data_IF_529315176034
#
_entry.id   IF_529315176034
#
_cell.length_a   1.000
_cell.length_b   1.000
_cell.length_c   1.000
_cell.angle_alpha   90.00
_cell.angle_beta   90.00
_cell.angle_gamma   90.00
#
_symmetry.space_group_name_H-M   'P 1'
#
loop_
_entity.id
_entity.type
_entity.pdbx_description
1 polymer ?
#
# COMPACT_ATOMS: atom_id res chain seq x y z
N UNK A 1 31.59 8.81 30.02
CA UNK A 1 30.96 8.99 28.22
C UNK A 1 30.05 7.92 27.96
N UNK A 2 28.65 8.42 28.13
CA UNK A 2 27.91 7.53 27.32
C UNK A 2 27.49 7.41 26.13
N UNK A 3 27.65 6.25 25.37
CA UNK A 3 27.21 6.13 24.19
C UNK A 3 25.80 6.38 23.90
N UNK A 4 25.11 7.03 23.50
CA UNK A 4 23.88 7.04 23.10
C UNK A 4 23.78 5.75 22.19
N UNK A 5 23.36 4.70 21.88
CA UNK A 5 22.83 3.81 21.38
C UNK A 5 21.43 4.33 20.42
N UNK A 6 21.96 5.51 19.10
CA UNK A 6 20.71 5.23 18.39
C UNK A 6 20.49 4.07 17.52
N UNK A 7 19.50 3.47 18.20
CA UNK A 7 18.99 2.73 17.53
C UNK A 7 17.83 3.38 16.85
N UNK A 8 18.36 3.29 15.55
CA UNK A 8 17.34 3.45 14.12
C UNK A 8 16.10 3.34 14.99
N UNK A 9 14.98 4.47 14.71
CA UNK A 9 13.88 4.89 14.84
C UNK A 9 13.50 3.44 13.66
N UNK A 10 12.70 2.07 13.94
CA UNK A 10 12.64 0.64 13.63
C UNK A 10 11.21 1.76 12.79
N UNK A 11 11.69 1.87 11.24
CA UNK A 11 10.47 2.22 10.33
C UNK A 11 9.14 1.78 10.90
N UNK A 12 8.29 2.81 11.52
CA UNK A 12 7.39 2.43 12.08
C UNK A 12 6.19 1.59 10.75
N UNK A 13 6.44 0.42 10.60
CA UNK A 13 5.40 -0.05 9.60
C UNK A 13 3.93 0.33 9.91
N UNK A 14 3.65 1.32 8.96
CA UNK A 14 2.20 1.94 8.82
C UNK A 14 1.28 1.39 8.25
N UNK A 15 0.58 0.39 8.93
CA UNK A 15 -0.58 -0.38 8.01
C UNK A 15 -2.36 0.51 8.53
N UNK A 16 -2.43 0.66 6.88
CA UNK A 16 -3.85 1.12 6.83
C UNK A 16 -4.81 0.50 5.78
N UNK A 17 -5.71 0.81 6.25
CA UNK A 17 -6.89 0.17 5.53
C UNK A 17 -7.49 1.86 4.90
N UNK A 18 -7.61 1.98 3.03
CA UNK A 18 -8.28 2.68 2.02
C UNK A 18 -9.50 2.69 1.94
N UNK A 19 -10.80 3.56 2.65
CA UNK A 19 -12.38 4.11 2.81
C UNK A 19 -12.53 4.11 1.50
N UNK A 20 -13.27 3.81 0.67
CA UNK A 20 -13.66 4.68 -0.63
C UNK A 20 -15.09 5.37 0.13
N UNK A 21 -15.34 6.34 -0.35
CA UNK A 21 -16.62 7.36 -0.23
C UNK A 21 -17.54 6.97 -1.06
N UNK A 22 -17.28 6.50 -2.10
CA UNK A 22 -18.31 6.77 -3.15
C UNK A 22 -18.64 5.20 -3.02
N UNK A 23 -17.95 4.21 -3.03
CA UNK A 23 -18.63 2.66 -2.87
C UNK A 23 -19.08 1.98 -1.41
N UNK A 24 -18.65 3.29 -0.55
CA UNK A 24 -18.95 2.81 1.00
C UNK A 24 -18.06 1.28 1.65
N UNK A 25 -16.73 1.78 1.32
CA UNK A 25 -16.23 -0.12 0.96
C UNK A 25 -14.68 0.38 1.34
N UNK A 26 -13.62 -0.59 1.61
CA UNK A 26 -12.49 -0.69 1.52
C UNK A 26 -11.38 -0.91 0.44
N UNK A 27 -10.57 -0.61 0.05
CA UNK A 27 -9.98 -0.58 -1.01
C UNK A 27 -9.16 -2.50 -0.55
N UNK A 28 -9.42 -3.47 -1.83
CA UNK A 28 -8.76 -4.73 -1.10
C UNK A 28 -8.41 -5.08 -2.81
N UNK A 29 -7.93 -6.34 -2.15
CA UNK A 29 -7.13 -7.08 -3.51
C UNK A 29 -8.17 -8.46 -3.02
N UNK A 30 -8.36 -8.85 -4.21
CA UNK A 30 -9.74 -10.01 -3.82
C UNK A 30 -9.14 -10.73 -5.49
N UNK A 31 -8.98 -11.88 -5.94
CA UNK A 31 -8.73 -12.55 -6.81
C UNK A 31 -7.46 -11.97 -8.20
N UNK A 32 -6.81 -11.50 -7.18
CA UNK A 32 -5.78 -11.11 -8.10
C UNK A 32 -6.13 -9.51 -8.83
N UNK A 33 -7.29 -9.04 -8.33
CA UNK A 33 -8.06 -7.72 -9.02
C UNK A 33 -8.34 -6.94 -7.24
N UNK A 34 -7.06 -5.53 -7.67
CA UNK A 34 -7.65 -3.96 -6.12
C UNK A 34 -9.12 -3.75 -7.15
N UNK A 35 -9.89 -3.61 -6.27
CA UNK A 35 -11.53 -3.05 -6.04
C UNK A 35 -12.27 -2.13 -4.47
N UNK A 36 -13.02 -1.50 -4.71
CA UNK A 36 -13.41 -0.95 -3.41
C UNK A 36 -15.22 -1.27 -2.45
N UNK A 37 -14.60 -3.11 -2.60
CA UNK A 37 -15.90 -3.59 -1.97
C UNK A 37 -15.17 -4.57 -0.91
N UNK A 38 -14.15 -4.43 -0.17
CA UNK A 38 -13.81 -4.65 0.90
C UNK A 38 -14.63 -4.37 2.02
N UNK A 39 -14.87 -5.57 2.97
CA UNK A 39 -15.36 -4.99 4.39
C UNK A 39 -14.36 -4.67 5.23
N UNK A 40 -14.77 -3.64 6.29
CA UNK A 40 -13.31 -3.79 7.40
C UNK A 40 -12.96 -4.88 8.13
N UNK A 41 -13.61 -5.89 8.42
CA UNK A 41 -13.00 -7.20 9.12
C UNK A 41 -12.18 -8.09 8.08
N UNK A 42 -11.97 -7.46 6.63
CA UNK A 42 -11.16 -8.58 5.48
C UNK A 42 -10.04 -7.98 5.86
N UNK A 43 -9.35 -7.92 6.79
CA UNK A 43 -7.78 -7.65 7.05
C UNK A 43 -6.65 -8.35 5.98
N UNK A 44 -6.96 -9.48 5.75
CA UNK A 44 -5.65 -9.99 4.66
C UNK A 44 -6.23 -9.38 3.29
N UNK A 45 -7.31 -9.00 2.68
CA UNK A 45 -7.44 -8.37 2.01
C UNK A 45 -7.62 -6.92 1.99
N UNK A 46 -7.46 -5.98 2.48
CA UNK A 46 -8.05 -4.44 2.81
C UNK A 46 -6.79 -3.89 3.64
N UNK A 47 -5.75 -4.52 4.06
CA UNK A 47 -4.76 -4.06 4.81
C UNK A 47 -3.45 -3.76 4.31
N UNK A 48 -3.32 -2.56 3.80
CA UNK A 48 -1.24 -2.31 3.25
C UNK A 48 -0.83 -1.43 3.66
N UNK A 49 0.14 -2.26 3.95
CA UNK A 49 1.90 -1.28 4.59
C UNK A 49 2.06 -0.04 3.09
N UNK A 50 1.87 1.22 3.67
CA UNK A 50 2.37 2.17 3.04
C UNK A 50 3.66 2.88 3.10
N UNK A 51 4.58 2.26 1.97
CA UNK A 51 5.53 2.72 1.81
C UNK A 51 5.92 4.22 1.04
N UNK A 52 6.26 4.96 2.07
CA UNK A 52 6.52 6.35 1.64
C UNK A 52 7.81 6.60 1.18
N UNK A 53 8.11 7.53 0.06
CA UNK A 53 9.88 7.62 -0.50
C UNK A 53 9.89 9.12 -0.01
N UNK A 54 11.23 9.37 -0.07
CA UNK A 54 11.78 11.35 0.13
C UNK A 54 10.94 12.21 -0.15
N UNK A 55 10.23 12.34 -1.37
CA UNK A 55 9.74 13.03 -2.47
C UNK A 55 7.77 13.16 -1.47
N UNK A 56 7.71 12.33 -1.08
CA UNK A 56 6.26 11.85 -0.59
C UNK A 56 5.76 11.32 -1.21
N UNK A 57 5.77 10.43 -1.98
CA UNK A 57 5.13 9.12 -3.26
C UNK A 57 5.28 7.99 -2.04
N UNK A 58 3.95 7.36 -2.32
CA UNK A 58 3.47 6.23 -1.33
C UNK A 58 3.17 5.23 -2.70
N UNK A 59 3.45 3.78 -2.26
CA UNK A 59 3.48 2.53 -2.74
C UNK A 59 2.45 1.72 -1.58
N UNK A 60 1.31 1.22 -2.57
CA UNK A 60 0.76 0.58 -1.54
C UNK A 60 0.76 -1.18 -2.10
N UNK A 61 1.25 -1.87 -0.59
CA UNK A 61 1.76 -3.17 -0.37
C UNK A 61 0.52 -4.04 0.60
N UNK A 62 0.15 -4.98 -0.19
CA UNK A 62 -0.94 -5.49 0.75
C UNK A 62 -0.40 -6.30 1.81
N UNK A 63 -0.64 -5.97 3.17
CA UNK A 63 0.01 -6.65 4.12
C UNK A 63 0.30 -8.25 4.23
N UNK A 64 -0.73 -9.03 3.95
CA UNK A 64 -0.90 -10.46 3.53
C UNK A 64 -0.06 -10.98 2.62
N UNK A 65 -0.74 -10.91 1.57
CA UNK A 65 0.15 -10.87 0.43
C UNK A 65 1.68 -10.38 -0.87
N UNK A 66 1.86 -9.54 0.36
CA UNK A 66 2.82 -8.67 -0.35
C UNK A 66 2.73 -7.98 -1.68
N UNK A 67 1.75 -8.02 -2.28
CA UNK A 67 1.05 -7.84 -3.56
C UNK A 67 1.21 -5.98 -3.82
N UNK A 68 1.10 -5.59 -4.66
CA UNK A 68 2.15 -3.89 -4.89
C UNK A 68 0.18 -3.77 -5.70
N UNK A 69 -0.06 -2.54 -5.38
CA UNK A 69 -1.44 -1.95 -6.14
C UNK A 69 -0.59 -0.94 -7.22
N UNK A 70 -0.80 -1.20 -8.38
CA UNK A 70 0.42 -0.24 -9.67
C UNK A 70 -0.91 0.01 -10.53
N UNK A 71 -0.44 1.37 -11.44
CA UNK A 71 -0.75 1.28 -13.02
C UNK A 71 -0.78 0.75 -13.60
N UNK A 72 -1.43 -0.33 -14.99
CA UNK A 72 -0.68 -0.74 -16.25
C UNK A 72 -1.11 0.46 -17.43
N UNK A 73 -0.46 -0.34 -18.31
CA UNK A 73 -0.12 0.50 -19.57
C UNK A 73 -1.56 1.23 -20.03
N UNK A 74 -2.62 1.04 -19.47
CA UNK A 74 -3.84 1.47 -20.18
C UNK A 74 -4.60 2.42 -18.53
N UNK A 75 -3.27 2.97 -17.64
CA UNK A 75 -3.95 3.49 -16.28
C UNK A 75 -5.05 2.86 -15.41
N UNK A 76 -5.33 1.76 -15.72
CA UNK A 76 -5.90 0.94 -14.66
C UNK A 76 -5.15 0.22 -13.36
N UNK A 77 -5.68 0.36 -12.75
CA UNK A 77 -5.29 -0.40 -11.59
C UNK A 77 -5.18 -1.72 -11.66
N UNK A 78 -3.85 -2.29 -11.30
CA UNK A 78 -3.66 -3.52 -11.54
C UNK A 78 -2.54 -3.85 -10.30
N UNK A 79 -2.66 -5.70 -9.87
CA UNK A 79 -2.19 -6.09 -8.85
C UNK A 79 -0.53 -6.52 -9.46
N UNK A 80 0.57 -6.82 -8.58
CA UNK A 80 1.92 -6.45 -9.51
C UNK A 80 2.82 -7.29 -8.25
N UNK A 81 3.70 -8.38 -8.28
CA UNK A 81 4.47 -8.95 -7.04
C UNK A 81 5.78 -7.76 -7.48
N UNK A 82 5.83 -6.84 -7.51
CA UNK A 82 7.43 -6.34 -7.43
C UNK A 82 6.80 -4.53 -7.48
N UNK A 83 7.07 -3.88 -6.90
CA UNK A 83 7.32 -2.13 -6.53
C UNK A 83 8.14 -1.47 -7.82
N UNK A 84 9.16 -2.00 -8.19
CA UNK A 84 10.45 -1.34 -9.38
C UNK A 84 10.00 -0.60 -10.52
N UNK A 85 8.88 -0.83 -10.85
CA UNK A 85 8.16 0.43 -11.78
C UNK A 85 7.54 1.33 -11.15
N UNK A 86 8.04 2.79 -11.56
CA UNK A 86 7.20 3.83 -11.04
C UNK A 86 5.55 4.13 -11.21
N UNK A 87 5.18 2.69 -12.25
CA UNK A 87 3.42 2.44 -12.31
C UNK A 87 3.11 2.51 -10.57
N UNK A 88 4.10 1.81 -10.24
CA UNK A 88 3.50 1.41 -8.10
C UNK A 88 3.45 2.39 -7.26
N UNK A 89 3.94 4.19 -7.76
CA UNK A 89 4.15 4.88 -7.00
C UNK A 89 3.27 6.07 -7.22
N UNK A 90 1.99 6.27 -5.96
CA UNK A 90 1.24 7.18 -5.79
C UNK A 90 1.98 8.60 -5.51
N UNK A 91 1.15 9.49 -5.92
CA UNK A 91 1.30 10.80 -5.17
C UNK A 91 1.77 11.80 -6.41
N UNK A 92 2.26 13.38 -5.90
CA UNK A 92 2.22 14.17 -6.91
C UNK A 92 3.87 14.07 -7.62
N UNK A 93 4.01 13.93 -9.02
CA UNK A 93 4.89 14.75 -9.52
C UNK A 93 5.32 15.90 -9.65
#
# INVERSE_FOLDING_TARGET
MQMANLMTIGEATTVWQLYNHCSSAFLQIYLKHANARGQQSSYCLTDFVIHMDAEGRIQLQNAFTGKFICFNKREKLAVRVSSVNFACTFGKG
#
